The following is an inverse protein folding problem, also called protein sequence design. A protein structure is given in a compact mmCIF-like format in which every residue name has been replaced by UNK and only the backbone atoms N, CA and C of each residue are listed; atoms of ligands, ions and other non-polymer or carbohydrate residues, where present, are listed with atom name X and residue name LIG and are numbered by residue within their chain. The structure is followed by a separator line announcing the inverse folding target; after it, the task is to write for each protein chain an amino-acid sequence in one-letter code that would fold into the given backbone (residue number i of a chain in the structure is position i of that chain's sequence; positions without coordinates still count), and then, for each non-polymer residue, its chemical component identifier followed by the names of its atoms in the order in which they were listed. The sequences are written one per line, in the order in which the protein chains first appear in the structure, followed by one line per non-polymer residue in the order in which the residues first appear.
data_IF_810128593292
#
_entry.id   IF_810128593292
#
_cell.length_a   1.000
_cell.length_b   1.000
_cell.length_c   1.000
_cell.angle_alpha   90.00
_cell.angle_beta   90.00
_cell.angle_gamma   90.00
#
_symmetry.space_group_name_H-M   'P 1'
#
loop_
_entity.id
_entity.type
_entity.pdbx_description
1 polymer ?
#
# COMPACT_ATOMS: atom_id res chain seq x y z
N UNK A 1 4.17 -2.62 -51.39
CA UNK A 1 5.11 -2.33 -50.46
C UNK A 1 3.91 -0.97 -49.43
N UNK A 2 3.15 -1.96 -48.54
CA UNK A 2 2.06 -1.40 -47.91
C UNK A 2 2.97 -0.46 -46.51
N UNK A 3 3.56 0.09 -45.81
CA UNK A 3 3.51 0.01 -44.71
C UNK A 3 2.87 0.42 -43.88
N UNK A 4 2.71 -0.97 -42.83
CA UNK A 4 1.90 -0.43 -41.80
C UNK A 4 2.47 -0.04 -40.59
N UNK A 5 2.00 1.23 -40.57
CA UNK A 5 1.65 2.26 -39.70
C UNK A 5 1.08 1.54 -38.53
N UNK A 6 1.79 1.20 -38.16
CA UNK A 6 1.74 0.59 -35.94
C UNK A 6 1.49 1.78 -35.73
N UNK A 7 0.29 2.67 -35.43
CA UNK A 7 0.15 3.46 -34.49
C UNK A 7 0.21 2.36 -32.88
N UNK A 8 1.16 3.00 -32.11
CA UNK A 8 1.79 3.07 -30.76
C UNK A 8 0.32 3.53 -29.99
N UNK A 9 -0.48 2.53 -29.91
CA UNK A 9 -1.91 3.33 -28.66
C UNK A 9 -1.40 3.86 -28.00
N UNK A 10 -1.36 5.16 -27.26
CA UNK A 10 -0.95 5.69 -26.27
C UNK A 10 -1.31 5.28 -25.12
N UNK A 11 -0.60 4.48 -24.41
CA UNK A 11 -0.92 3.94 -22.81
C UNK A 11 -1.66 4.86 -21.70
N UNK A 12 -2.87 4.54 -22.03
CA UNK A 12 -3.76 5.52 -21.27
C UNK A 12 -4.05 4.85 -19.98
N UNK A 13 -4.24 5.23 -18.83
CA UNK A 13 -4.27 4.95 -17.23
C UNK A 13 -4.70 6.10 -16.00
N UNK A 14 -5.53 5.46 -15.34
CA UNK A 14 -5.74 5.95 -14.02
C UNK A 14 -4.99 6.06 -12.72
N UNK A 15 -5.14 7.08 -11.85
CA UNK A 15 -4.61 7.14 -11.13
C UNK A 15 -4.49 6.24 -9.89
N UNK A 16 -5.86 5.62 -9.89
CA UNK A 16 -5.78 4.46 -8.88
C UNK A 16 -5.45 3.07 -9.77
N UNK A 17 -4.88 3.05 -11.05
CA UNK A 17 -4.15 1.76 -11.91
C UNK A 17 -2.46 2.04 -11.16
N UNK A 18 -2.04 3.54 -11.80
CA UNK A 18 -0.58 4.32 -11.17
C UNK A 18 -0.21 3.43 -9.95
N UNK A 19 -1.53 4.21 -8.84
CA UNK A 19 -1.16 3.85 -7.17
C UNK A 19 -1.00 2.64 -6.79
N UNK A 20 -1.75 1.45 -7.68
CA UNK A 20 -1.43 -0.14 -7.28
C UNK A 20 -0.09 -0.52 -7.57
N UNK A 21 0.64 -0.27 -8.88
CA UNK A 21 1.52 -0.44 -9.98
C UNK A 21 2.56 0.10 -8.80
N UNK A 22 2.76 1.37 -8.37
CA UNK A 22 3.40 2.25 -6.82
C UNK A 22 3.65 1.75 -5.86
N UNK A 23 2.47 0.96 -5.30
CA UNK A 23 2.28 -0.39 -4.46
C UNK A 23 2.94 -1.42 -4.59
N UNK A 24 2.53 -1.69 -5.62
CA UNK A 24 3.63 -3.28 -6.16
C UNK A 24 5.11 -3.65 -6.21
N UNK A 25 5.46 -2.09 -6.71
CA UNK A 25 7.20 -1.53 -6.62
C UNK A 25 7.86 -1.91 -4.90
N UNK A 26 6.94 -1.95 -4.47
CA UNK A 26 7.44 -1.67 -3.11
C UNK A 26 8.12 -2.87 -2.51
N UNK A 27 7.64 -4.11 -3.19
CA UNK A 27 7.80 -5.41 -2.89
C UNK A 27 9.03 -5.96 -4.16
N UNK A 28 9.53 -6.55 -2.71
CA UNK A 28 10.94 -7.28 -3.43
C UNK A 28 10.61 -8.93 -4.27
N UNK A 29 11.57 -8.93 -4.84
CA UNK A 29 11.83 -10.28 -5.25
C UNK A 29 12.22 -11.55 -4.34
N UNK A 30 11.34 -12.50 -3.89
CA UNK A 30 11.44 -14.04 -3.25
C UNK A 30 11.29 -12.93 -1.50
N UNK A 31 10.23 -12.11 -1.47
CA UNK A 31 9.40 -11.74 -0.20
C UNK A 31 8.51 -12.45 0.30
N UNK A 32 8.59 -12.74 1.60
CA UNK A 32 6.68 -13.40 2.16
C UNK A 32 5.80 -12.28 2.19
N UNK A 33 5.44 -11.81 1.73
CA UNK A 33 4.20 -11.01 1.69
C UNK A 33 2.64 -11.17 2.11
N UNK A 34 2.35 -10.31 2.48
CA UNK A 34 0.92 -10.11 3.42
C UNK A 34 0.38 -8.72 2.89
N UNK A 35 -0.91 -8.85 3.31
CA UNK A 35 -2.38 -8.07 3.40
C UNK A 35 -3.28 -8.27 4.22
N UNK A 36 -3.57 -7.37 5.09
CA UNK A 36 -4.66 -7.30 6.17
C UNK A 36 -6.24 -7.71 5.32
N UNK A 37 -7.07 -7.99 6.10
CA UNK A 37 -8.52 -7.93 5.91
C UNK A 37 -8.90 -6.17 5.00
N UNK A 38 -9.96 -6.76 3.92
CA UNK A 38 -10.52 -5.43 3.45
C UNK A 38 -8.89 -4.42 2.62
N UNK A 39 -8.46 -5.08 2.39
CA UNK A 39 -7.04 -4.12 1.65
C UNK A 39 -7.31 -4.63 -0.02
N UNK A 40 -8.03 -3.99 -0.76
CA UNK A 40 -8.07 -4.31 -2.13
C UNK A 40 -6.93 -3.81 -2.96
N UNK A 41 -6.60 -3.17 -2.43
CA UNK A 41 -5.24 -2.26 -3.58
C UNK A 41 -4.04 -2.88 -3.20
N UNK A 42 -3.97 -3.53 -1.52
CA UNK A 42 -2.36 -4.47 -1.31
C UNK A 42 -2.71 -5.56 -2.25
N UNK A 43 -3.81 -6.37 -1.89
CA UNK A 43 -4.14 -7.65 -2.59
C UNK A 43 -3.84 -7.84 -4.26
N UNK A 44 -4.44 -6.61 -4.90
CA UNK A 44 -4.16 -6.57 -6.28
C UNK A 44 -2.87 -6.08 -6.39
N UNK A 45 -1.95 -5.18 -5.69
CA UNK A 45 -0.65 -4.59 -5.78
C UNK A 45 0.65 -6.16 -5.70
N UNK A 46 0.35 -6.72 -4.86
CA UNK A 46 0.88 -7.82 -4.40
C UNK A 46 0.78 -9.26 -5.68
N UNK A 47 -0.55 -9.16 -6.38
CA UNK A 47 -0.54 -10.09 -7.48
C UNK A 47 -0.14 -9.31 -8.98
N UNK A 48 -0.10 -8.06 -8.75
CA UNK A 48 0.60 -7.46 -9.77
C UNK A 48 2.82 -7.57 -9.52
N UNK A 49 2.74 -7.68 -8.81
CA UNK A 49 4.15 -7.87 -8.29
C UNK A 49 4.41 -9.07 -8.74
N UNK A 50 3.81 -10.39 -8.37
CA UNK A 50 4.34 -11.66 -8.71
C UNK A 50 4.30 -12.28 -9.95
N UNK A 51 3.33 -11.04 -10.85
CA UNK A 51 2.97 -11.33 -12.63
C UNK A 51 4.16 -10.94 -12.99
N UNK A 52 4.75 -9.76 -12.48
CA UNK A 52 5.86 -8.83 -13.00
C UNK A 52 7.05 -9.03 -12.59
N UNK A 53 7.54 -8.22 -11.82
CA UNK A 53 9.25 -7.81 -11.32
C UNK A 53 9.63 -9.22 -10.21
N UNK A 54 8.56 -9.61 -9.57
CA UNK A 54 8.61 -10.04 -8.39
C UNK A 54 7.91 -11.35 -8.31
N UNK A 55 8.61 -12.52 -9.12
CA UNK A 55 7.93 -13.92 -9.74
C UNK A 55 8.20 -14.96 -8.30
N UNK A 56 8.44 -15.05 -7.65
CA UNK A 56 9.28 -15.52 -6.65
C UNK A 56 8.75 -15.51 -5.20
N UNK A 57 8.07 -14.09 -5.52
CA UNK A 57 7.15 -14.16 -3.59
C UNK A 57 6.70 -15.19 -3.33
N UNK A 58 6.15 -15.06 -2.16
CA UNK A 58 5.50 -16.20 -1.26
C UNK A 58 4.45 -14.96 -0.74
N UNK A 59 3.22 -15.13 -1.53
CA UNK A 59 2.27 -14.38 -1.48
C UNK A 59 1.32 -15.55 -0.38
N UNK A 60 1.14 -14.68 0.54
CA UNK A 60 -0.13 -14.97 1.72
C UNK A 60 -1.29 -13.92 1.57
N UNK A 61 -2.44 -14.65 1.44
CA UNK A 61 -3.85 -13.84 1.17
C UNK A 61 -4.42 -13.55 2.62
N UNK A 62 -4.86 -12.47 2.52
CA UNK A 62 -5.16 -11.98 4.17
C UNK A 62 -6.32 -12.97 4.65
N UNK A 63 -7.18 -12.69 4.32
CA UNK A 63 -8.45 -13.50 4.31
C UNK A 63 -8.29 -15.24 4.64
N UNK A 64 -7.89 -15.82 3.49
CA UNK A 64 -7.88 -17.30 3.66
C UNK A 64 -6.67 -18.00 3.62
N UNK A 65 -5.12 -17.46 4.07
CA UNK A 65 -4.13 -17.67 4.60
C UNK A 65 -3.26 -18.99 3.26
N UNK A 66 -4.38 -18.71 2.18
CA UNK A 66 -3.52 -19.46 1.39
C UNK A 66 -2.44 -18.85 0.59
N UNK A 67 -1.30 -19.63 0.55
CA UNK A 67 -0.30 -19.62 0.00
C UNK A 67 -0.54 -19.53 -1.31
N UNK A 68 0.17 -18.31 -2.30
CA UNK A 68 0.38 -18.82 -3.42
C UNK A 68 -1.06 -18.96 -4.36
N UNK A 69 -1.97 -18.38 -4.28
CA UNK A 69 -3.25 -18.71 -5.04
C UNK A 69 -2.85 -17.47 -6.03
N UNK A 70 -4.37 -18.69 -6.98
CA UNK A 70 -4.07 -17.87 -8.36
C UNK A 70 -5.27 -17.58 -8.60
N UNK A 71 -6.35 -16.99 -8.58
CA UNK A 71 -7.83 -16.67 -8.98
C UNK A 71 -7.75 -16.31 -10.36
N UNK A 72 -8.85 -16.33 -10.79
CA UNK A 72 -9.11 -16.04 -11.97
C UNK A 72 -8.80 -14.29 -12.00
N UNK A 73 -9.78 -13.52 -10.83
CA UNK A 73 -9.91 -12.25 -10.66
C UNK A 73 -9.96 -12.07 -9.01
N UNK A 74 -9.97 -11.15 -8.84
CA UNK A 74 -10.44 -10.68 -7.06
C UNK A 74 -11.48 -10.13 -7.45
N UNK A 75 -12.32 -11.07 -6.47
CA UNK A 75 -13.75 -10.85 -6.23
C UNK A 75 -14.03 -9.49 -5.32
N UNK A 76 -15.14 -9.09 -5.27
CA UNK A 76 -15.72 -7.99 -4.70
C UNK A 76 -15.69 -7.97 -3.10
N UNK A 77 -15.53 -9.03 -2.94
CA UNK A 77 -15.41 -9.21 -1.03
C UNK A 77 -13.87 -9.76 -0.47
N UNK A 78 -13.52 -9.70 0.10
CA UNK A 78 -11.57 -9.65 0.26
C UNK A 78 -12.29 -11.04 1.33
N UNK A 79 -13.39 -11.82 1.59
CA UNK A 79 -13.53 -12.91 2.29
C UNK A 79 -14.08 -14.34 1.37
N UNK A 80 -13.92 -13.82 -0.04
CA UNK A 80 -14.04 -14.86 -1.05
C UNK A 80 -13.34 -16.06 -0.73
N UNK A 81 -14.19 -17.43 -0.58
CA UNK A 81 -13.27 -17.80 -1.01
C UNK A 81 -12.57 -18.39 -2.08
N UNK A 82 -12.99 -18.18 -3.30
CA UNK A 82 -12.51 -17.98 -4.54
C UNK A 82 -10.55 -17.39 -4.57
N UNK A 83 -10.75 -16.93 -3.34
CA UNK A 83 -9.28 -16.26 -3.20
C UNK A 83 -8.21 -17.38 -2.59
N UNK A 84 -8.54 -18.37 -2.57
CA UNK A 84 -7.78 -19.33 -2.22
C UNK A 84 -7.55 -20.40 -3.53
N UNK A 85 -8.28 -20.08 -4.28
CA UNK A 85 -7.91 -21.10 -5.68
C UNK A 85 -6.85 -20.77 -5.99
N UNK A 86 -5.95 -22.35 -6.77
CA UNK A 86 -4.54 -22.56 -7.40
C UNK A 86 -3.92 -22.45 -5.68
N UNK A 87 -4.09 -21.95 -4.91
CA UNK A 87 -3.12 -22.21 -3.76
C UNK A 87 -2.40 -23.68 -3.55
N UNK A 88 -0.87 -22.88 -3.11
CA UNK A 88 -0.26 -24.21 -3.03
C UNK A 88 -0.82 -25.08 -1.54
N UNK A 89 -1.01 -24.27 -0.78
CA UNK A 89 -1.14 -24.74 0.50
C UNK A 89 -2.27 -23.71 1.46
N UNK A 90 -2.79 -23.67 2.61
CA UNK A 90 -3.62 -23.17 3.49
C UNK A 90 -2.58 -23.57 4.13
N UNK A 91 -2.15 -22.06 5.28
CA UNK A 91 -1.66 -22.26 6.35
C UNK A 91 -2.71 -21.84 7.65
N UNK A 92 -2.84 -22.28 8.69
CA UNK A 92 -4.08 -22.12 9.79
C UNK A 92 -3.00 -21.04 10.43
N UNK A 93 -4.11 -20.00 11.00
CA UNK A 93 -4.01 -18.89 11.65
C UNK A 93 -2.49 -18.72 12.44
N UNK A 94 -2.70 -19.41 13.30
CA UNK A 94 -1.70 -19.82 14.42
C UNK A 94 -0.03 -20.21 14.08
N UNK A 95 -0.11 -21.00 12.75
CA UNK A 95 1.27 -21.25 12.00
C UNK A 95 1.66 -19.27 11.26
N UNK A 96 0.69 -18.71 10.48
CA UNK A 96 1.09 -17.86 10.14
C UNK A 96 1.81 -16.55 11.05
N UNK A 97 1.29 -16.87 12.17
CA UNK A 97 1.57 -15.81 13.57
C UNK A 97 3.28 -16.71 14.14
N UNK A 98 2.87 -17.87 14.04
CA UNK A 98 4.52 -18.26 14.38
C UNK A 98 5.23 -17.59 13.07
N UNK A 99 4.99 -17.90 12.03
CA UNK A 99 6.57 -17.75 11.29
C UNK A 99 6.51 -16.25 11.39
N UNK A 100 5.72 -15.02 11.29
CA UNK A 100 6.12 -14.05 11.43
C UNK A 100 6.97 -13.65 12.96
N UNK A 101 6.75 -14.38 13.71
CA UNK A 101 7.58 -14.17 15.15
C UNK A 101 9.15 -14.74 14.99
N UNK A 102 9.14 -15.44 14.08
CA UNK A 102 10.47 -16.53 13.31
C UNK A 102 11.03 -15.35 12.82
N UNK A 103 10.55 -14.62 11.65
CA UNK A 103 10.96 -13.93 10.39
C UNK A 103 11.00 -14.15 9.55
N UNK A 104 10.07 -14.98 9.27
CA UNK A 104 10.11 -16.08 8.07
C UNK A 104 8.94 -14.98 6.89
N UNK A 105 8.00 -13.70 7.62
CA UNK A 105 7.37 -12.78 6.94
C UNK A 105 7.98 -11.58 6.53
N UNK A 106 8.41 -11.22 5.50
CA UNK A 106 9.50 -10.33 5.06
C UNK A 106 8.72 -8.59 5.04
N UNK A 107 7.61 -9.31 4.43
CA UNK A 107 6.21 -7.66 3.88
C UNK A 107 5.12 -7.57 5.02
N UNK A 108 4.51 -6.65 5.49
CA UNK A 108 2.72 -6.55 5.53
C UNK A 108 2.50 -5.26 4.88
N UNK A 109 1.49 -5.24 4.33
CA UNK A 109 0.42 -4.13 4.04
C UNK A 109 -0.03 -3.71 4.92
N UNK A 110 -0.31 -2.68 5.49
CA UNK A 110 -0.58 -1.61 6.48
C UNK A 110 -1.73 -0.54 5.87
N UNK A 111 -2.47 -0.53 5.80
CA UNK A 111 -3.14 1.20 6.28
C UNK A 111 -3.81 1.84 7.06
N UNK A 112 -3.82 3.49 7.39
CA UNK A 112 -4.45 3.68 8.32
C UNK A 112 -5.76 5.11 8.10
N UNK A 113 -6.96 5.48 8.65
CA UNK A 113 -7.31 6.34 8.94
C UNK A 113 -6.32 7.77 9.46
N UNK A 114 -5.67 7.69 9.90
CA UNK A 114 -4.26 8.83 10.37
C UNK A 114 -3.25 7.56 10.38
N UNK A 115 -1.95 8.11 9.96
CA UNK A 115 -0.88 7.85 9.64
C UNK A 115 0.09 9.08 10.23
N UNK A 116 0.95 8.74 11.39
CA UNK A 116 2.03 10.07 11.99
C UNK A 116 3.08 9.96 11.18
N UNK A 117 4.03 10.93 11.52
CA UNK A 117 5.30 11.17 10.85
C UNK A 117 6.13 9.78 10.77
N UNK A 118 5.88 8.84 11.66
CA UNK A 118 6.78 7.94 12.08
C UNK A 118 6.32 6.47 11.34
N UNK A 119 5.40 6.53 10.90
CA UNK A 119 4.48 5.72 10.16
C UNK A 119 3.79 4.86 10.86
N UNK A 120 3.45 5.60 12.30
CA UNK A 120 1.97 4.67 13.22
C UNK A 120 0.55 4.67 12.63
N UNK A 121 0.16 4.14 12.74
CA UNK A 121 -1.21 3.56 12.32
C UNK A 121 -2.53 4.17 12.90
N UNK A 122 -3.14 4.42 12.23
CA UNK A 122 -4.71 4.65 13.46
C UNK A 122 -5.77 3.53 12.34
N UNK A 123 -6.52 2.79 12.97
CA UNK A 123 -7.79 1.82 12.72
C UNK A 123 -8.58 1.81 13.61
N UNK A 124 -8.70 2.24 14.88
CA UNK A 124 -9.62 1.65 16.21
C UNK A 124 -10.64 2.40 16.74
N UNK A 125 -9.85 3.90 16.44
CA UNK A 125 -10.80 5.19 17.23
C UNK A 125 -10.32 6.27 16.58
N UNK A 126 -11.13 7.48 16.56
CA UNK A 126 -10.87 8.59 15.69
C UNK A 126 -11.17 9.25 17.30
N UNK A 127 -10.38 10.46 17.81
CA UNK A 127 -11.01 10.99 19.61
C UNK A 127 -10.73 10.25 20.19
N UNK A 128 -10.92 10.64 21.79
CA UNK A 128 -10.60 10.25 22.40
C UNK A 128 -10.67 8.61 23.10
N UNK A 129 -10.13 7.41 23.47
CA UNK A 129 -10.44 6.27 23.16
C UNK A 129 -11.34 6.04 24.27
N UNK A 130 -11.89 6.90 25.00
CA UNK A 130 -12.79 6.62 25.64
C UNK A 130 -14.27 7.26 25.76
N UNK A 131 -14.37 8.19 24.39
CA UNK A 131 -15.69 8.83 23.70
C UNK A 131 -15.56 8.86 22.53
N UNK A 132 -15.31 8.01 21.54
CA UNK A 132 -14.97 8.11 20.28
C UNK A 132 -15.78 8.50 19.81
N UNK A 133 -14.97 9.90 18.75
CA UNK A 133 -16.05 10.47 17.84
C UNK A 133 -16.53 9.08 16.44
N UNK A 134 -15.33 8.31 16.36
CA UNK A 134 -15.65 7.48 15.66
C UNK A 134 -14.65 6.32 15.90
N UNK A 135 -15.44 5.14 16.17
CA UNK A 135 -15.04 3.89 16.44
C UNK A 135 -14.93 2.95 14.97
N UNK A 136 -13.84 2.31 14.81
CA UNK A 136 -13.37 2.01 13.57
C UNK A 136 -13.08 0.22 13.97
N UNK A 137 -13.15 -0.31 13.25
CA UNK A 137 -13.24 -2.02 13.08
C UNK A 137 -11.29 -2.68 14.37
N UNK A 138 -10.85 -1.59 14.40
CA UNK A 138 -9.08 -2.46 15.05
C UNK A 138 -8.09 -3.09 14.38
N UNK A 139 -7.24 -3.49 14.91
CA UNK A 139 -6.24 -3.47 14.27
C UNK A 139 -6.20 -5.11 14.26
N UNK A 140 -7.05 -6.44 14.98
CA UNK A 140 -7.36 -7.19 15.06
C UNK A 140 -5.96 -7.85 15.17
N UNK A 141 -5.55 -8.81 14.71
CA UNK A 141 -4.33 -9.26 14.89
C UNK A 141 -3.25 -8.24 14.06
N UNK A 142 -3.21 -7.32 13.52
CA UNK A 142 -2.86 -6.50 12.51
C UNK A 142 -1.06 -6.30 13.21
N UNK A 143 -1.83 -5.36 14.23
CA UNK A 143 -0.74 -4.79 15.65
C UNK A 143 0.65 -5.82 16.03
N UNK A 144 0.07 -7.22 16.33
CA UNK A 144 1.21 -8.10 16.37
C UNK A 144 2.38 -8.20 15.33
N UNK A 145 1.11 -8.41 13.77
CA UNK A 145 2.44 -8.43 12.66
C UNK A 145 3.04 -7.78 12.40
N UNK A 146 2.50 -6.31 12.89
CA UNK A 146 3.57 -4.97 12.50
C UNK A 146 4.68 -4.82 13.59
N UNK A 147 4.39 -5.42 14.71
CA UNK A 147 5.72 -5.74 15.65
C UNK A 147 6.79 -7.03 15.26
N UNK A 148 6.36 -7.61 14.28
CA UNK A 148 7.10 -9.08 14.05
C UNK A 148 8.07 -8.58 12.65
N UNK A 149 6.68 -8.16 11.77
CA UNK A 149 7.32 -8.76 10.22
C UNK A 149 8.52 -7.99 9.93
N UNK A 150 9.54 -8.46 9.14
CA UNK A 150 10.47 -7.94 8.32
C UNK A 150 10.64 -6.15 7.93
N UNK A 151 8.92 -5.99 7.40
CA UNK A 151 8.89 -4.69 6.66
C UNK A 151 7.40 -4.17 6.77
N UNK A 152 6.78 -2.60 6.72
CA UNK A 152 6.02 -2.85 6.46
C UNK A 152 5.82 -1.54 5.04
N UNK A 153 4.70 -1.71 4.02
CA UNK A 153 4.29 -1.19 3.21
C UNK A 153 2.90 -0.33 3.64
N UNK A 154 3.16 1.07 3.98
CA UNK A 154 2.24 1.46 4.51
C UNK A 154 1.42 2.16 3.44
N UNK A 155 -0.02 2.75 3.07
CA UNK A 155 -1.13 2.97 2.02
C UNK A 155 -1.96 3.93 2.65
N UNK A 156 -2.58 5.23 2.09
CA UNK A 156 -3.77 5.44 2.13
C UNK A 156 -3.91 6.39 0.61
N UNK A 157 -5.24 5.91 0.42
CA UNK A 157 -5.89 6.77 -0.94
C UNK A 157 -6.71 8.36 -0.25
N UNK A 158 -6.46 8.94 0.67
CA UNK A 158 -6.67 9.73 1.58
C UNK A 158 -6.26 11.36 2.21
N UNK A 159 -4.78 10.66 1.36
CA UNK A 159 -4.38 11.94 2.16
C UNK A 159 -4.03 13.54 1.35
N UNK A 160 -5.27 13.19 0.30
CA UNK A 160 -5.94 15.10 -0.12
C UNK A 160 -6.48 15.62 0.29
N UNK A 161 -7.28 14.53 1.67
CA UNK A 161 -8.32 15.19 2.75
C UNK A 161 -7.50 15.78 3.51
N UNK A 162 -5.80 16.06 3.80
CA UNK A 162 -5.86 16.82 4.67
C UNK A 162 -5.96 16.32 6.25
N UNK A 163 -6.25 14.99 6.32
CA UNK A 163 -6.78 14.14 7.08
C UNK A 163 -6.50 12.75 7.38
N UNK A 164 -5.06 12.46 6.66
CA UNK A 164 -4.72 10.68 6.94
C UNK A 164 -3.48 11.23 7.26
N UNK A 165 -2.51 11.79 7.09
CA UNK A 165 -1.34 12.24 7.58
C UNK A 165 -0.93 13.37 8.29
N UNK A 166 -1.22 12.76 9.66
CA UNK A 166 -1.58 13.78 11.32
C UNK A 166 -0.18 13.85 11.81
N UNK A 167 0.03 14.73 12.41
CA UNK A 167 1.02 15.25 13.37
C UNK A 167 0.97 14.14 14.37
N UNK A 168 0.10 13.40 15.10
CA UNK A 168 0.01 12.67 15.99
C UNK A 168 -1.54 11.62 15.81
N UNK A 169 -1.04 10.69 15.97
CA UNK A 169 -2.33 9.76 15.28
C UNK A 169 -3.66 9.33 17.16
N UNK A 170 -4.69 9.82 16.97
CA UNK A 170 -5.52 9.53 18.05
C UNK A 170 -5.48 8.64 18.66
N UNK A 171 -5.08 7.22 18.27
CA UNK A 171 -4.56 5.94 18.92
C UNK A 171 -3.88 5.46 18.12
N UNK A 172 -3.05 4.66 18.30
CA UNK A 172 -1.85 4.14 17.96
C UNK A 172 -2.06 2.50 17.83
N UNK A 173 -2.82 1.84 16.52
CA UNK A 173 -2.84 0.85 16.33
C UNK A 173 -1.87 -0.07 15.99
N UNK A 174 -1.13 0.15 14.78
CA UNK A 174 0.32 0.05 14.51
C UNK A 174 1.47 0.82 14.62
N UNK A 175 2.14 0.39 15.80
CA UNK A 175 3.64 1.26 15.82
C UNK A 175 4.11 1.64 14.62
N UNK A 176 4.54 2.45 14.32
CA UNK A 176 5.64 3.47 13.47
C UNK A 176 7.30 3.10 13.71
N UNK A 177 8.28 3.81 13.77
CA UNK A 177 9.61 3.46 13.79
C UNK A 177 9.34 3.61 15.59
N UNK A 178 9.12 5.01 15.91
CA UNK A 178 8.84 5.62 17.39
C UNK A 178 7.88 6.10 17.59
N UNK A 179 7.25 6.09 18.72
CA UNK A 179 5.95 6.53 19.55
C UNK A 179 6.58 7.72 20.80
N UNK A 180 5.94 8.27 21.37
CA UNK A 180 6.40 9.41 22.51
C UNK A 180 6.92 8.03 24.09
N UNK A 181 6.46 6.85 23.76
CA UNK A 181 7.33 5.73 24.41
C UNK A 181 8.29 4.97 24.45
N UNK A 182 8.84 5.58 23.16
CA UNK A 182 9.94 4.96 22.73
C UNK A 182 9.90 4.62 20.89
N UNK A 183 11.52 4.03 20.66
CA UNK A 183 11.64 3.68 19.48
C UNK A 183 11.09 2.00 19.30
N UNK A 184 11.08 1.43 18.54
CA UNK A 184 10.89 -0.20 18.13
C UNK A 184 11.41 -1.05 18.90
N UNK A 185 13.06 -0.89 18.81
CA UNK A 185 14.11 -1.17 19.67
C UNK A 185 13.63 -1.58 21.10
N UNK A 186 13.97 0.17 21.61
CA UNK A 186 13.60 0.08 23.05
C UNK A 186 12.29 -0.24 23.79
N UNK A 187 11.29 -0.92 22.88
CA UNK A 187 10.07 -1.14 23.27
C UNK A 187 9.92 -2.93 22.99
N UNK A 188 11.10 -3.26 22.17
CA UNK A 188 11.56 -4.74 22.63
C UNK A 188 10.86 -5.11 21.19
N UNK A 189 10.35 -4.75 19.94
CA UNK A 189 10.00 -4.92 18.51
C UNK A 189 10.76 -5.46 17.76
N UNK A 190 10.80 -6.71 16.87
CA UNK A 190 11.86 -7.25 16.66
C UNK A 190 11.70 -7.29 14.49
N UNK A 191 10.17 -6.55 14.63
CA UNK A 191 10.58 -5.72 13.40
C UNK A 191 11.08 -4.93 12.40
N UNK A 192 10.94 -4.83 11.63
CA UNK A 192 11.54 -3.94 10.75
C UNK A 192 11.03 -2.31 10.74
N UNK A 193 9.73 -2.03 11.26
CA UNK A 193 8.77 -1.17 11.09
C UNK A 193 8.64 -0.76 9.35
N UNK A 194 8.06 0.69 9.09
CA UNK A 194 7.79 1.07 7.82
C UNK A 194 8.91 1.13 6.88
N UNK A 195 8.57 1.31 6.07
CA UNK A 195 9.86 1.22 5.18
C UNK A 195 9.14 2.16 3.51
N UNK A 196 7.90 2.21 3.20
CA UNK A 196 7.54 2.67 2.52
C UNK A 196 5.91 3.37 3.00
N UNK A 197 5.39 4.56 2.73
CA UNK A 197 4.45 5.15 2.73
C UNK A 197 3.90 5.32 1.01
N UNK A 198 2.74 4.84 0.29
CA UNK A 198 2.21 5.37 -0.60
C UNK A 198 0.88 6.24 -0.76
N UNK A 199 1.14 7.09 -1.08
CA UNK A 199 -0.23 7.62 -1.03
C UNK A 199 -0.50 8.46 -2.67
N UNK A 200 -2.03 8.70 -2.81
CA UNK A 200 -1.96 9.11 -4.01
C UNK A 200 -1.84 10.50 -4.43
N UNK A 201 -1.04 11.16 -3.80
CA UNK A 201 -0.42 11.88 -3.56
C UNK A 201 1.69 11.76 -3.99
N UNK A 202 1.70 11.13 -3.72
CA UNK A 202 3.00 10.65 -3.92
C UNK A 202 3.65 9.30 -3.03
N UNK A 203 4.95 9.09 -2.98
CA UNK A 203 5.78 7.60 -2.14
C UNK A 203 6.49 8.35 -1.31
N UNK A 204 6.33 7.99 0.10
CA UNK A 204 7.42 8.36 0.85
C UNK A 204 8.46 7.07 1.23
N UNK A 205 9.79 7.01 1.73
CA UNK A 205 10.55 6.00 2.32
C UNK A 205 10.48 6.92 3.92
N UNK A 206 11.36 6.07 5.04
CA UNK A 206 11.29 7.17 5.64
C UNK A 206 13.31 6.94 6.08
N UNK A 207 13.58 8.56 6.81
CA UNK A 207 14.86 8.61 7.11
C UNK A 207 15.97 7.95 8.21
N UNK A 208 16.85 7.93 8.31
CA UNK A 208 17.46 7.61 9.50
C UNK A 208 16.99 7.41 10.92
N UNK A 209 15.93 8.73 11.15
CA UNK A 209 15.66 8.96 12.41
C UNK A 209 14.18 8.07 12.35
N UNK A 210 13.69 7.73 11.32
CA UNK A 210 12.68 6.86 11.30
C UNK A 210 10.91 7.96 11.14
N UNK A 211 11.46 8.97 10.50
CA UNK A 211 10.22 9.91 10.58
C UNK A 211 10.42 10.05 8.69
N UNK A 212 9.16 9.70 7.55
CA UNK A 212 8.96 10.39 6.70
C UNK A 212 9.46 11.12 5.92
N UNK A 213 9.63 10.72 4.31
CA UNK A 213 10.15 11.92 3.72
C UNK A 213 9.64 11.40 2.46
N UNK A 214 9.12 12.45 1.38
CA UNK A 214 8.74 12.84 -0.03
C UNK A 214 9.72 11.95 -0.89
N UNK A 215 9.85 10.95 -1.21
CA UNK A 215 10.83 10.29 -2.19
C UNK A 215 10.07 10.71 -3.34
N UNK A 216 8.64 10.09 -4.24
CA UNK A 216 8.50 10.70 -5.25
C UNK A 216 7.02 11.46 -5.24
N UNK A 217 6.77 12.09 -6.19
CA UNK A 217 5.34 13.04 -6.35
C UNK A 217 4.63 12.85 -7.30
N UNK A 218 3.42 11.89 -7.63
CA UNK A 218 2.78 12.12 -8.95
C UNK A 218 2.83 13.60 -9.66
N UNK A 219 2.51 13.43 -11.14
CA UNK A 219 3.13 14.67 -11.99
C UNK A 219 1.97 15.76 -12.06
N UNK A 220 1.00 15.71 -11.52
CA UNK A 220 -0.37 16.04 -11.53
C UNK A 220 -0.50 17.19 -9.87
N UNK A 221 0.79 16.86 -9.39
CA UNK A 221 0.82 16.91 -7.91
C UNK A 221 1.57 18.24 -7.36
N UNK A 222 1.48 19.24 -7.13
CA UNK A 222 2.60 20.23 -6.43
C UNK A 222 3.02 20.14 -5.35
N UNK A 223 4.07 19.97 -5.17
CA UNK A 223 4.83 20.33 -3.78
C UNK A 223 3.99 20.54 -2.71
N UNK A 224 3.58 22.10 -2.52
CA UNK A 224 2.75 22.41 -1.77
C UNK A 224 1.49 22.03 -1.90
N UNK A 225 1.07 21.12 -2.74
CA UNK A 225 -0.25 20.59 -2.64
C UNK A 225 0.13 19.70 -1.23
N UNK A 226 1.51 18.56 -1.48
CA UNK A 226 1.81 17.71 -0.42
C UNK A 226 2.34 18.20 0.83
N UNK A 227 2.38 19.37 0.78
CA UNK A 227 2.95 20.31 2.29
C UNK A 227 1.35 20.50 2.86
N UNK A 228 0.76 21.02 2.06
CA UNK A 228 -0.87 21.65 2.40
C UNK A 228 -1.58 20.23 3.03
N UNK A 229 -1.49 19.15 2.33
CA UNK A 229 -2.24 18.16 2.77
C UNK A 229 -1.11 17.12 4.30
N UNK A 230 -0.22 17.32 4.59
CA UNK A 230 0.67 16.78 5.69
C UNK A 230 0.22 17.37 6.86
N UNK A 231 -0.15 16.92 7.82
CA UNK A 231 -0.48 17.52 9.51
C UNK A 231 0.98 17.39 9.84
N UNK A 232 1.85 16.97 9.52
CA UNK A 232 3.67 16.86 10.06
C UNK A 232 4.06 17.93 9.70
N UNK A 233 5.71 17.67 9.62
CA UNK A 233 7.04 18.76 8.98
C UNK A 233 7.02 17.55 7.76
N UNK A 234 7.02 17.91 6.23
CA UNK A 234 7.07 17.30 5.21
C UNK A 234 8.80 17.75 5.22
N UNK A 235 9.53 16.31 4.97
CA UNK A 235 10.73 16.12 4.58
C UNK A 235 10.79 15.90 3.68
N UNK A 236 11.60 16.36 2.28
CA UNK A 236 11.36 15.88 0.75
C UNK A 236 13.03 15.33 0.50
N UNK A 237 13.19 14.36 0.00
CA UNK A 237 14.99 13.77 -0.47
C UNK A 237 15.07 14.70 -1.29
N UNK A 238 16.62 14.65 -1.44
CA UNK A 238 17.37 15.54 -2.61
C UNK A 238 17.22 15.03 -3.60
N UNK A 239 16.89 14.05 -3.82
CA UNK A 239 16.50 13.27 -5.21
C UNK A 239 15.04 13.20 -5.37
N UNK A 240 14.17 13.76 -4.92
CA UNK A 240 12.89 13.64 -5.05
C UNK A 240 12.56 13.65 -6.95
N UNK A 241 11.44 12.71 -6.99
CA UNK A 241 11.60 12.39 -9.09
C UNK A 241 10.25 12.59 -8.52
N UNK A 242 9.38 12.59 -10.42
CA UNK A 242 7.59 11.90 -10.47
C UNK A 242 8.32 10.30 -9.89
N UNK A 243 6.48 9.62 -10.05
CA UNK A 243 6.64 8.63 -9.54
C UNK A 243 6.57 8.03 -11.20
N UNK A 244 7.44 7.00 -11.57
CA UNK A 244 7.31 6.74 -12.84
C UNK A 244 6.37 6.24 -13.41
N UNK A 245 5.71 5.98 -14.85
CA UNK A 245 4.16 5.55 -14.93
C UNK A 245 4.36 4.09 -15.33
N UNK A 246 3.65 3.57 -15.02
CA UNK A 246 2.95 2.05 -15.10
C UNK A 246 3.18 1.77 -16.51
N UNK A 247 4.22 0.80 -16.61
CA UNK A 247 4.62 0.08 -17.93
C UNK A 247 3.19 -0.86 -18.13
N UNK A 248 3.37 -1.48 -19.98
CA UNK A 248 2.66 -2.02 -20.56
C UNK A 248 2.03 -3.76 -19.62
N UNK A 249 3.06 -4.68 -19.36
CA UNK A 249 2.85 -5.23 -18.55
C UNK A 249 2.17 -5.38 -16.89
N UNK A 250 2.97 -4.66 -16.17
CA UNK A 250 2.13 -4.17 -15.41
C UNK A 250 0.81 -3.46 -15.04
N UNK A 251 0.12 -2.79 -16.23
CA UNK A 251 -1.20 -2.70 -16.39
C UNK A 251 -2.11 -4.06 -16.92
N UNK A 252 -1.25 -4.53 -18.16
CA UNK A 252 -2.00 -5.82 -18.37
C UNK A 252 -2.04 -6.82 -16.91
N UNK A 253 -0.63 -6.93 -16.41
CA UNK A 253 -1.28 -8.00 -15.19
C UNK A 253 -2.21 -7.21 -14.17
N UNK A 254 -2.65 -6.21 -13.79
CA UNK A 254 -3.52 -5.16 -13.04
C UNK A 254 -4.85 -5.55 -13.54
N UNK A 255 -4.88 -5.18 -14.90
CA UNK A 255 -6.15 -4.98 -15.38
C UNK A 255 -6.85 -6.67 -15.69
N UNK A 256 -6.18 -7.92 -16.14
CA UNK A 256 -6.21 -9.14 -16.10
C UNK A 256 -6.35 -9.99 -14.26
N UNK A 257 -6.21 -9.14 -13.46
CA UNK A 257 -6.46 -9.88 -12.09
C UNK A 257 -7.51 -8.86 -11.45
N UNK A 258 -7.69 -7.80 -11.80
CA UNK A 258 -8.65 -6.80 -10.94
C UNK A 258 -9.86 -6.06 -12.02
N UNK A 259 -10.68 -7.35 -13.05
CA UNK A 259 -11.13 -6.55 -14.40
C UNK A 259 -12.41 -6.18 -13.79
N UNK A 260 -12.67 -6.32 -12.46
CA UNK A 260 -13.90 -5.60 -11.94
C UNK A 260 -13.37 -4.10 -11.27
N UNK A 261 -12.65 -3.84 -10.84
CA UNK A 261 -12.20 -2.64 -10.50
C UNK A 261 -12.14 -2.47 -9.13
N UNK A 262 -12.29 -3.65 -8.40
CA UNK A 262 -12.25 -3.81 -6.69
C UNK A 262 -11.47 -2.78 -6.42
N UNK A 263 -10.26 -2.30 -6.41
CA UNK A 263 -9.39 -1.52 -5.74
C UNK A 263 -10.12 -0.12 -5.78
N UNK A 264 -10.71 0.20 -6.98
CA UNK A 264 -11.82 1.33 -6.61
C UNK A 264 -12.03 1.94 -5.68
N UNK A 265 -12.80 0.93 -4.95
CA UNK A 265 -13.76 1.16 -4.07
C UNK A 265 -12.87 2.01 -2.52
N UNK A 266 -11.39 1.34 -2.87
CA UNK A 266 -10.66 2.37 -1.60
C UNK A 266 -10.65 4.07 -1.88
N UNK A 267 -11.14 4.38 -2.73
CA UNK A 267 -10.67 6.20 -3.82
C UNK A 267 -12.01 6.86 -3.40
N UNK A 268 -11.96 7.61 -3.06
CA UNK A 268 -12.77 8.96 -3.77
C UNK A 268 -13.05 9.19 -5.24
N UNK A 269 -14.24 9.36 -5.03
CA UNK A 269 -14.82 9.01 -6.73
C UNK A 269 -14.27 10.22 -7.59
N UNK A 270 -13.74 11.71 -6.59
CA UNK A 270 -12.90 12.40 -7.88
C UNK A 270 -11.71 12.32 -7.81
N UNK A 271 -11.02 11.50 -7.44
CA UNK A 271 -9.59 10.67 -7.49
C UNK A 271 -9.83 10.09 -8.52
N UNK A 272 -10.64 9.06 -8.95
CA UNK A 272 -10.96 8.05 -10.44
C UNK A 272 -11.24 8.63 -11.52
N UNK A 273 -11.26 10.33 -11.71
CA UNK A 273 -11.49 10.78 -12.71
C UNK A 273 -10.09 11.43 -13.49
N UNK A 274 -9.00 11.20 -12.49
CA UNK A 274 -7.62 11.58 -12.47
C UNK A 274 -7.18 10.38 -13.70
N UNK A 275 -6.80 11.12 -14.82
CA UNK A 275 -6.44 10.32 -15.66
C UNK A 275 -4.88 10.49 -16.64
N UNK A 276 -3.79 9.72 -17.12
CA UNK A 276 -2.69 9.93 -17.45
C UNK A 276 -2.57 8.93 -18.46
N UNK A 277 -1.49 10.01 -19.30
CA UNK A 277 -0.57 8.73 -20.79
C UNK A 277 0.37 8.70 -20.54
N UNK A 278 0.95 6.95 -21.21
CA UNK A 278 2.28 7.26 -21.50
C UNK A 278 2.99 8.19 -21.88
N UNK A 279 4.15 8.28 -21.40
CA UNK A 279 5.20 9.24 -22.54
C UNK A 279 5.34 10.49 -22.18
N UNK A 280 4.37 11.16 -21.19
CA UNK A 280 4.06 12.25 -20.80
C UNK A 280 4.01 12.79 -19.63
N UNK A 281 3.88 11.63 -18.44
CA UNK A 281 3.12 12.24 -17.67
C UNK A 281 2.31 13.22 -17.15
N UNK A 282 1.53 13.90 -18.16
CA UNK A 282 0.96 14.91 -18.39
C UNK A 282 -0.84 14.28 -17.92
N UNK A 283 -1.24 14.91 -17.30
CA UNK A 283 -3.01 14.83 -17.04
C UNK A 283 -3.62 14.75 -18.67
N UNK A 284 -4.28 14.03 -18.49
CA UNK A 284 -4.91 13.58 -19.72
C UNK A 284 -6.20 15.40 -19.51
N UNK A 285 -6.28 15.81 -20.69
CA UNK A 285 -7.25 16.86 -20.62
C UNK A 285 -8.58 16.21 -21.15
N UNK A 286 -10.07 16.23 -20.41
CA UNK A 286 -11.32 15.64 -20.75
C UNK A 286 -11.72 16.71 -21.78
#
# INVERSE_FOLDING_TARGET
MSGANGATSELTFTIDEWFVVALARTIRDRETVFHGFGSPCAQVAMHVARRTHARDILLVEGATYAVNPDPPFIPPTGNDLALQRGAAYRMRFEEFFDAAVRGDVDRMFVSGVQIDAYGSTNVTAVGPIESPKVKLGGGGGGCNLAATVGALSLWTTRHRTGRALVTDCDFVTDMGHRTRDGSRSELGFTGGGPQWLVTELGVFDFDADGHARLRQVFPDVSLETVEDKTGFELRVAGDLRPVPPPGGAELAALRGIDPLGVRRSEFAPAELERRFRAGSGAPCAC
#
